data_IF_793464917475
#
_entry.id   IF_793464917475
#
_cell.length_a   1.000
_cell.length_b   1.000
_cell.length_c   1.000
_cell.angle_alpha   90.00
_cell.angle_beta   90.00
_cell.angle_gamma   90.00
#
_symmetry.space_group_name_H-M   'P 1'
#
loop_
_entity.id
_entity.type
_entity.pdbx_description
1 polymer ?
#
# COMPACT_ATOMS: atom_id res chain seq x y z
N UNK A 1 -10.48 -2.78 -26.71
CA UNK A 1 -9.91 -4.08 -26.82
C UNK A 1 -9.72 -4.20 -25.20
N UNK A 2 -10.15 -5.22 -24.56
CA UNK A 2 -9.54 -4.88 -22.71
C UNK A 2 -8.18 -5.07 -22.68
N UNK A 3 -7.64 -4.03 -22.28
CA UNK A 3 -5.85 -3.95 -21.72
C UNK A 3 -5.83 -5.21 -21.03
N UNK A 4 -4.52 -5.94 -21.30
CA UNK A 4 -4.07 -7.34 -21.04
C UNK A 4 -2.64 -6.50 -19.74
N UNK A 5 -2.73 -7.19 -18.70
CA UNK A 5 -1.65 -7.16 -17.93
C UNK A 5 -0.48 -7.26 -18.53
N UNK A 6 0.31 -6.62 -18.10
CA UNK A 6 1.95 -6.39 -18.61
C UNK A 6 2.65 -5.92 -17.46
N UNK A 7 3.51 -7.17 -16.91
CA UNK A 7 4.44 -7.06 -15.73
C UNK A 7 5.50 -5.93 -15.98
N UNK A 8 5.75 -5.48 -15.13
CA UNK A 8 7.36 -4.59 -15.26
C UNK A 8 8.22 -5.45 -14.13
N UNK A 9 9.28 -4.96 -13.95
CA UNK A 9 10.17 -5.07 -13.13
C UNK A 9 9.74 -5.38 -11.12
N UNK A 10 9.97 -6.24 -10.91
CA UNK A 10 9.76 -6.32 -9.75
C UNK A 10 9.81 -5.22 -8.29
N UNK A 11 11.50 -5.10 -8.63
CA UNK A 11 11.51 -4.35 -7.71
C UNK A 11 12.61 -2.88 -8.39
N UNK A 12 12.59 -2.07 -7.89
CA UNK A 12 12.74 -0.96 -8.31
C UNK A 12 14.34 -0.33 -7.37
N UNK A 13 15.03 -0.84 -7.95
CA UNK A 13 16.73 -0.34 -7.24
C UNK A 13 17.63 -0.29 -7.20
N UNK A 14 17.28 1.01 -8.52
CA UNK A 14 18.42 1.77 -8.46
C UNK A 14 18.37 3.13 -8.05
N UNK A 15 19.92 3.52 -7.27
CA UNK A 15 19.92 4.87 -6.68
C UNK A 15 18.62 5.87 -7.40
N UNK A 16 18.66 5.85 -8.81
CA UNK A 16 18.71 7.07 -9.58
C UNK A 16 17.10 7.50 -9.38
N UNK A 17 16.22 5.74 -9.30
CA UNK A 17 14.82 5.95 -9.14
C UNK A 17 14.53 6.13 -8.36
N UNK A 18 14.98 5.69 -6.87
CA UNK A 18 14.59 6.10 -5.61
C UNK A 18 14.58 7.24 -5.47
N UNK A 19 16.13 8.44 -5.97
CA UNK A 19 15.92 9.50 -5.65
C UNK A 19 14.82 10.28 -6.56
N UNK A 20 14.52 9.86 -8.16
CA UNK A 20 13.56 10.47 -8.55
C UNK A 20 12.21 10.22 -8.14
N UNK A 21 11.72 9.48 -7.30
CA UNK A 21 10.68 8.89 -6.60
C UNK A 21 10.39 10.07 -5.49
N UNK A 22 11.87 10.02 -4.71
CA UNK A 22 11.51 11.17 -3.61
C UNK A 22 11.84 12.49 -4.01
N UNK A 23 12.29 12.77 -4.63
CA UNK A 23 12.27 13.96 -4.97
C UNK A 23 10.53 14.51 -5.67
N UNK A 24 9.49 13.48 -5.82
CA UNK A 24 8.13 13.92 -6.02
C UNK A 24 7.57 14.47 -4.57
N UNK A 25 6.88 15.42 -5.09
CA UNK A 25 5.63 16.05 -4.38
C UNK A 25 4.65 14.81 -3.96
N UNK A 26 4.93 14.08 -2.88
CA UNK A 26 4.00 13.29 -2.62
C UNK A 26 2.67 13.46 -1.56
N UNK A 27 3.24 14.30 -1.22
CA UNK A 27 2.61 15.21 0.47
C UNK A 27 0.95 15.07 0.05
N UNK A 28 0.65 15.13 -0.20
CA UNK A 28 -0.93 15.47 -0.49
C UNK A 28 -1.36 14.37 -1.27
N UNK A 29 -0.70 13.09 -1.74
CA UNK A 29 -1.60 11.85 -2.01
C UNK A 29 -1.18 11.35 -0.61
N UNK A 30 -0.29 10.80 0.00
CA UNK A 30 0.25 10.26 1.29
C UNK A 30 -0.63 11.00 2.69
N UNK A 31 -1.14 12.62 2.61
CA UNK A 31 -2.10 13.19 3.37
C UNK A 31 -3.48 12.23 3.64
N UNK A 32 -3.98 11.58 2.11
CA UNK A 32 -5.18 11.54 1.72
C UNK A 32 -5.42 9.94 1.87
N UNK A 33 -4.04 9.62 1.51
CA UNK A 33 -3.81 7.95 1.97
C UNK A 33 -4.28 7.84 3.56
N UNK A 34 -3.67 8.94 4.64
CA UNK A 34 -3.52 8.55 5.93
C UNK A 34 -5.39 8.79 6.67
N UNK A 35 -5.96 10.12 5.99
CA UNK A 35 -7.00 10.47 6.18
C UNK A 35 -8.09 9.63 5.92
N UNK A 36 -7.80 8.67 4.39
CA UNK A 36 -9.21 7.75 4.56
C UNK A 36 -8.72 6.65 5.29
N UNK A 37 -7.68 6.03 5.76
CA UNK A 37 -7.33 5.42 6.52
C UNK A 37 -8.21 5.43 7.87
N UNK A 38 -7.78 6.52 8.53
CA UNK A 38 -8.31 7.34 9.75
C UNK A 38 -10.06 7.00 9.65
N UNK A 39 -10.48 7.52 8.84
CA UNK A 39 -11.81 7.28 8.63
C UNK A 39 -12.17 5.78 8.35
N UNK A 40 -11.70 5.06 7.71
CA UNK A 40 -11.72 3.56 7.27
C UNK A 40 -11.82 2.95 9.02
N UNK A 41 -11.11 3.11 9.94
CA UNK A 41 -10.76 2.38 11.07
C UNK A 41 -11.75 3.12 11.92
N UNK A 42 -12.18 4.76 12.24
CA UNK A 42 -13.19 5.26 12.87
C UNK A 42 -14.62 4.55 12.58
N UNK A 43 -14.81 4.42 11.46
CA UNK A 43 -16.15 3.67 10.94
C UNK A 43 -16.56 2.04 11.34
N UNK A 44 -15.57 1.18 11.69
CA UNK A 44 -15.02 0.47 11.90
C UNK A 44 -15.52 -0.11 14.08
N UNK A 45 -15.09 1.11 14.61
CA UNK A 45 -15.48 1.83 15.74
C UNK A 45 -16.01 3.08 16.39
N UNK A 46 -17.60 2.62 16.19
CA UNK A 46 -17.90 3.80 16.44
C UNK A 46 -18.19 4.26 17.94
N UNK A 47 -17.66 3.50 19.11
CA UNK A 47 -18.11 3.67 19.92
C UNK A 47 -16.50 4.56 20.53
N UNK A 48 -15.72 4.38 19.58
CA UNK A 48 -15.04 5.55 20.25
C UNK A 48 -14.26 6.75 19.35
N UNK A 49 -15.63 7.32 18.52
CA UNK A 49 -15.49 8.50 17.70
C UNK A 49 -14.70 9.34 18.27
N UNK A 50 -14.89 9.80 19.91
CA UNK A 50 -14.64 11.20 20.18
C UNK A 50 -12.89 10.69 20.75
N UNK A 51 -12.58 9.21 21.02
CA UNK A 51 -11.43 9.30 21.63
C UNK A 51 -10.13 9.34 20.38
N UNK A 52 -8.89 9.50 20.85
CA UNK A 52 -7.77 9.49 20.19
C UNK A 52 -7.32 8.31 19.36
N UNK A 53 -7.46 8.12 18.22
CA UNK A 53 -7.12 6.80 17.80
C UNK A 53 -5.80 6.35 17.72
N UNK A 54 -5.12 4.80 18.06
CA UNK A 54 -4.05 4.17 17.95
C UNK A 54 -3.92 3.17 17.06
N UNK A 55 -3.35 3.50 16.31
CA UNK A 55 -3.25 1.82 15.33
C UNK A 55 -2.62 0.85 16.14
N UNK A 56 -1.94 0.76 17.12
CA UNK A 56 -1.15 0.17 17.64
C UNK A 56 0.18 0.06 16.88
N UNK A 57 0.52 -1.48 16.50
CA UNK A 57 1.56 -2.12 16.38
C UNK A 57 1.32 -2.01 14.38
N UNK A 58 1.67 -1.59 14.02
CA UNK A 58 1.53 -1.07 12.34
C UNK A 58 2.59 -1.45 11.13
N UNK A 59 2.32 -2.43 10.49
CA UNK A 59 3.28 -2.90 8.91
C UNK A 59 2.52 -2.19 8.21
N UNK A 60 4.15 -1.40 7.21
CA UNK A 60 3.76 -0.37 6.07
C UNK A 60 4.55 -1.25 5.08
N UNK A 61 3.88 -2.12 4.10
CA UNK A 61 4.58 -3.22 3.42
C UNK A 61 4.92 -2.17 1.89
N UNK A 62 6.16 -2.41 1.29
CA UNK A 62 6.23 -1.63 -0.08
C UNK A 62 6.28 -0.06 0.70
N UNK A 63 7.16 -0.17 1.82
CA UNK A 63 7.09 1.79 2.60
C UNK A 63 8.05 2.23 1.28
N UNK A 64 8.84 2.06 0.60
CA UNK A 64 9.63 3.12 -0.09
C UNK A 64 10.23 3.95 0.35
N UNK A 65 10.06 5.01 0.51
CA UNK A 65 11.01 6.21 0.99
C UNK A 65 10.39 6.65 2.42
N UNK A 66 9.53 5.47 3.02
CA UNK A 66 8.78 5.75 4.05
C UNK A 66 8.01 7.37 4.67
N UNK A 67 8.09 7.73 3.32
CA UNK A 67 6.94 8.64 3.47
C UNK A 67 5.32 8.73 3.72
N UNK A 68 4.86 7.72 3.96
CA UNK A 68 3.46 7.66 4.44
C UNK A 68 3.32 7.13 5.57
N UNK A 69 4.29 6.42 6.29
CA UNK A 69 4.90 5.98 7.86
C UNK A 69 4.97 7.25 8.50
N UNK A 70 5.71 8.22 8.52
CA UNK A 70 5.68 9.67 8.88
C UNK A 70 4.67 10.38 8.68
N UNK A 71 3.62 10.76 7.52
CA UNK A 71 2.94 10.95 7.76
C UNK A 71 1.43 10.62 9.01
N UNK A 72 1.56 9.16 8.74
CA UNK A 72 0.99 8.27 9.63
C UNK A 72 1.26 8.62 11.42
N UNK A 73 2.31 8.71 11.78
CA UNK A 73 3.35 8.67 13.01
C UNK A 73 3.00 10.62 13.53
N UNK A 74 2.50 11.47 12.38
CA UNK A 74 1.94 12.75 12.80
C UNK A 74 0.33 12.76 13.33
N UNK A 75 -0.08 12.25 12.80
CA UNK A 75 -1.49 12.29 12.64
C UNK A 75 -1.90 11.03 13.88
N UNK A 76 -1.09 10.05 14.49
CA UNK A 76 -1.17 9.34 15.30
C UNK A 76 -0.28 9.35 16.57
N UNK A 77 -0.31 9.25 17.57
CA UNK A 77 1.00 10.00 18.40
C UNK A 77 1.89 8.59 19.01
N UNK A 78 1.00 7.59 19.32
CA UNK A 78 1.03 6.11 20.03
C UNK A 78 1.83 4.86 19.19
N UNK A 79 1.08 5.18 17.79
CA UNK A 79 1.23 3.93 16.64
C UNK A 79 3.21 4.15 16.72
N UNK A 80 3.45 2.24 16.55
CA UNK A 80 4.61 1.89 15.94
C UNK A 80 4.33 1.14 14.68
N UNK A 81 5.66 1.60 13.70
CA UNK A 81 5.74 1.02 12.34
C UNK A 81 6.62 0.27 11.90
N UNK A 82 6.30 -0.85 11.99
CA UNK A 82 7.38 -1.70 11.29
C UNK A 82 7.30 -1.29 9.34
N UNK A 83 8.30 -0.49 8.87
CA UNK A 83 8.14 -0.01 7.59
C UNK A 83 9.12 -1.05 6.96
N UNK A 84 8.49 -1.60 5.71
CA UNK A 84 9.68 -2.46 5.14
C UNK A 84 9.20 -2.25 3.47
N UNK A 85 10.85 -2.54 2.89
CA UNK A 85 10.63 -2.76 1.11
C UNK A 85 11.57 -3.61 0.94
N UNK A 86 11.62 -4.35 0.01
CA UNK A 86 12.55 -5.16 -0.72
C UNK A 86 13.79 -4.40 -1.39
N UNK A 87 13.62 -3.22 -1.87
CA UNK A 87 14.60 -2.45 -2.10
C UNK A 87 15.45 -1.56 -1.32
N UNK A 88 16.69 -1.82 -1.29
CA UNK A 88 17.95 -1.47 -0.75
C UNK A 88 18.08 0.06 -0.88
N UNK A 89 17.93 0.53 -1.97
CA UNK A 89 17.86 1.94 -2.67
C UNK A 89 16.98 2.87 -1.90
N UNK A 90 15.72 2.71 -1.48
CA UNK A 90 14.53 2.96 -1.01
C UNK A 90 14.69 3.06 0.65
N UNK A 91 14.88 2.22 1.11
CA UNK A 91 15.18 1.82 2.73
C UNK A 91 15.95 2.79 3.05
N UNK A 92 17.55 3.27 2.19
CA UNK A 92 18.41 4.32 2.41
C UNK A 92 17.88 6.05 2.74
N UNK A 93 16.95 6.09 1.86
CA UNK A 93 16.38 7.40 1.60
C UNK A 93 15.00 7.18 2.79
N UNK A 94 14.42 6.23 2.89
CA UNK A 94 13.38 5.79 4.25
C UNK A 94 14.29 6.72 5.44
N UNK A 95 15.62 5.92 5.70
CA UNK A 95 16.25 6.51 6.77
C UNK A 95 16.62 7.74 6.95
N UNK A 96 16.99 8.68 5.78
CA UNK A 96 17.21 9.89 5.84
C UNK A 96 15.78 10.40 6.07
N UNK A 97 14.72 10.38 5.77
CA UNK A 97 13.61 10.94 5.89
C UNK A 97 12.74 10.57 7.05
N UNK A 98 12.64 9.47 8.09
CA UNK A 98 12.57 8.99 8.81
C UNK A 98 13.10 9.72 10.42
N UNK A 99 14.31 10.24 9.81
CA UNK A 99 15.56 10.67 10.94
C UNK A 99 14.84 12.32 10.53
N UNK A 100 14.60 12.97 9.79
CA UNK A 100 14.79 14.40 9.76
C UNK A 100 13.29 14.76 10.01
N UNK A 101 12.44 13.97 9.89
CA UNK A 101 11.07 13.47 10.93
C UNK A 101 11.10 13.66 11.79
N UNK A 102 12.18 12.94 12.73
CA UNK A 102 12.44 12.82 14.41
C UNK A 102 11.74 11.71 14.77
N UNK A 103 11.22 10.79 13.86
CA UNK A 103 10.63 9.24 13.89
C UNK A 103 11.32 7.85 13.65
N UNK A 104 12.45 8.01 14.57
CA UNK A 104 13.32 7.22 15.02
C UNK A 104 13.31 5.93 16.00
N UNK A 105 12.40 6.51 17.11
CA UNK A 105 11.78 5.82 18.12
C UNK A 105 10.69 5.18 17.71
N UNK A 106 9.77 5.65 16.75
CA UNK A 106 8.80 5.00 16.19
C UNK A 106 8.45 4.33 14.80
N UNK A 107 9.22 4.19 13.67
CA UNK A 107 9.79 3.80 12.61
C UNK A 107 10.61 3.22 12.75
N UNK A 108 10.29 1.54 12.58
CA UNK A 108 11.48 0.53 12.39
C UNK A 108 11.76 0.36 10.94
N UNK A 109 12.60 0.45 10.00
CA UNK A 109 13.22 -0.50 8.84
C UNK A 109 13.82 -1.09 8.45
N UNK A 110 13.19 -2.34 7.46
CA UNK A 110 13.78 -3.41 7.49
C UNK A 110 13.59 -3.98 6.11
N UNK A 111 14.45 -5.04 5.36
CA UNK A 111 14.35 -5.57 4.17
C UNK A 111 14.16 -6.60 4.39
N UNK A 112 12.37 -6.79 3.87
CA UNK A 112 11.81 -7.89 3.47
C UNK A 112 11.03 -8.27 2.58
N UNK A 113 10.81 -9.34 1.92
CA UNK A 113 10.20 -9.98 0.62
C UNK A 113 8.88 -9.81 1.46
N UNK A 114 7.94 -9.26 1.06
CA UNK A 114 6.23 -9.00 0.90
C UNK A 114 5.93 -10.84 0.86
N UNK A 115 6.40 -11.11 -0.40
CA UNK A 115 5.97 -12.78 -0.53
C UNK A 115 6.19 -13.76 0.68
N UNK A 116 7.07 -13.38 1.72
CA UNK A 116 7.62 -14.30 2.76
C UNK A 116 7.97 -13.56 3.96
N UNK A 117 7.29 -13.25 4.81
CA UNK A 117 7.32 -12.15 5.75
C UNK A 117 8.24 -13.16 7.20
N UNK A 118 8.75 -13.38 7.75
CA UNK A 118 9.39 -14.11 8.45
C UNK A 118 8.90 -13.21 10.32
N UNK A 119 7.44 -12.61 9.95
CA UNK A 119 6.89 -12.05 11.54
C UNK A 119 5.91 -13.17 11.32
N UNK A 120 5.42 -13.49 12.93
CA UNK A 120 4.47 -14.01 13.49
C UNK A 120 2.92 -13.76 12.54
N UNK A 121 1.89 -14.75 12.64
CA UNK A 121 0.43 -14.73 11.96
C UNK A 121 -0.11 -13.43 13.64
N UNK A 122 -0.60 -13.02 13.10
CA UNK A 122 -1.18 -11.88 13.71
C UNK A 122 -0.05 -10.49 14.73
N UNK A 123 0.82 -10.67 14.08
CA UNK A 123 1.44 -9.83 14.51
C UNK A 123 1.32 -7.96 14.35
N UNK A 124 0.43 -7.58 13.78
CA UNK A 124 0.29 -6.37 13.48
C UNK A 124 -1.33 -6.24 13.73
N UNK A 125 -1.86 -4.80 14.88
CA UNK A 125 -3.21 -4.48 13.96
C UNK A 125 -3.50 -3.50 13.06
N UNK A 126 -2.58 -3.25 12.37
CA UNK A 126 -2.79 -2.55 10.87
C UNK A 126 -1.57 -3.06 9.98
N UNK A 127 -2.11 -3.77 8.82
CA UNK A 127 -1.24 -4.00 7.76
C UNK A 127 -2.04 -3.11 6.60
N UNK A 128 -0.91 -2.08 5.87
CA UNK A 128 -1.69 -1.68 4.94
C UNK A 128 0.25 -1.44 4.26
N UNK A 129 -0.35 -0.76 2.78
CA UNK A 129 0.16 -1.03 1.56
C UNK A 129 -0.29 -0.15 0.94
N UNK A 130 1.03 0.72 -0.43
CA UNK A 130 0.49 1.92 -1.23
C UNK A 130 1.26 1.56 -2.28
N UNK A 131 0.59 1.17 -3.61
CA UNK A 131 1.27 1.08 -5.01
C UNK A 131 2.19 -0.01 -5.05
N UNK A 132 2.55 -1.09 -4.42
CA UNK A 132 3.68 -2.51 -4.84
C UNK A 132 2.94 -3.54 -5.23
N UNK A 133 1.30 -3.68 -5.38
CA UNK A 133 0.69 -5.35 -5.50
C UNK A 133 0.74 -5.20 -7.10
N UNK A 134 1.26 -4.06 -7.95
CA UNK A 134 0.98 -4.07 -9.27
C UNK A 134 2.92 -4.39 -9.84
N UNK A 135 3.62 -4.55 -8.63
CA UNK A 135 4.97 -4.89 -8.77
C UNK A 135 4.97 -6.39 -8.56
N UNK A 136 4.24 -7.28 -8.13
CA UNK A 136 4.23 -8.33 -7.74
C UNK A 136 3.53 -9.04 -8.92
N UNK A 137 4.46 -10.08 -9.65
CA UNK A 137 3.97 -11.27 -10.92
C UNK A 137 2.68 -11.99 -9.79
N UNK A 138 2.61 -12.52 -9.02
CA UNK A 138 2.21 -13.71 -7.94
C UNK A 138 1.29 -12.89 -6.61
N UNK A 139 0.07 -11.60 -7.15
CA UNK A 139 0.29 -11.09 -6.19
C UNK A 139 -0.46 -11.53 -4.48
N UNK A 140 -1.36 -13.05 -4.92
CA UNK A 140 -1.91 -13.96 -4.22
C UNK A 140 -1.15 -13.99 -3.17
N UNK A 141 0.08 -14.56 -3.10
CA UNK A 141 0.91 -14.99 -2.22
C UNK A 141 1.37 -13.75 -1.40
N UNK A 142 1.34 -12.38 -1.99
CA UNK A 142 1.67 -11.19 -1.00
C UNK A 142 0.37 -10.82 0.15
N UNK A 143 -0.58 -11.00 -0.73
CA UNK A 143 -2.18 -10.66 -0.23
C UNK A 143 -2.22 -11.71 1.30
N UNK A 144 -2.17 -12.80 0.94
CA UNK A 144 -2.12 -14.04 2.15
C UNK A 144 -1.10 -13.82 3.17
N UNK A 145 -0.14 -13.38 2.69
CA UNK A 145 1.12 -13.00 4.01
C UNK A 145 0.68 -11.80 4.80
N UNK A 146 -0.06 -10.67 3.69
CA UNK A 146 -0.97 -9.84 4.48
C UNK A 146 -1.86 -10.03 5.56
N UNK A 147 -2.63 -11.11 4.93
CA UNK A 147 -3.86 -11.25 6.08
C UNK A 147 -3.11 -12.13 7.00
N UNK A 148 -2.25 -13.06 6.76
CA UNK A 148 -1.42 -14.21 7.86
C UNK A 148 -1.13 -12.84 9.46
N UNK A 149 -0.41 -12.12 8.27
CA UNK A 149 0.40 -11.15 9.75
C UNK A 149 -0.44 -10.30 10.64
N UNK A 150 -1.95 -9.84 9.99
CA UNK A 150 -2.83 -9.19 10.60
C UNK A 150 -3.58 -9.67 11.76
N UNK A 151 -3.26 -9.53 12.68
CA UNK A 151 -3.93 -9.45 13.78
C UNK A 151 -5.72 -9.99 13.69
N UNK A 152 -6.15 -11.01 14.68
CA UNK A 152 -7.96 -10.61 14.69
C UNK A 152 -8.37 -9.53 15.23
N UNK A 153 -9.38 -9.12 14.32
CA UNK A 153 -10.11 -7.98 14.37
C UNK A 153 -8.77 -6.69 13.58
N UNK A 154 -8.05 -6.97 14.09
CA UNK A 154 -6.86 -6.10 13.09
C UNK A 154 -7.53 -5.66 11.32
N UNK A 155 -7.11 -4.66 10.99
CA UNK A 155 -7.47 -3.46 9.96
C UNK A 155 -6.21 -4.16 9.18
N UNK A 156 -6.69 -4.31 7.85
CA UNK A 156 -6.16 -4.14 6.14
C UNK A 156 -6.65 -3.37 5.72
N UNK A 157 -5.47 -2.40 5.35
CA UNK A 157 -5.63 -0.97 4.19
C UNK A 157 -4.76 -1.22 3.26
N UNK A 158 -4.98 -1.59 2.21
CA UNK A 158 -4.58 -1.88 0.63
C UNK A 158 -4.71 -1.18 -0.52
N UNK A 159 -4.08 -0.04 -0.68
CA UNK A 159 -4.50 0.44 -2.12
C UNK A 159 -3.34 0.58 -3.07
N UNK A 160 -3.88 -0.08 -4.47
CA UNK A 160 -2.70 0.65 -5.06
C UNK A 160 -3.39 0.83 -6.92
N UNK A 161 -2.44 0.85 -8.10
CA UNK A 161 -3.42 1.66 -8.83
C UNK A 161 -4.13 0.36 -9.95
N UNK A 162 -5.12 1.01 -10.53
CA UNK A 162 -6.09 0.41 -11.35
C UNK A 162 -6.03 0.45 -12.34
N UNK A 163 -5.74 -0.99 -13.50
CA UNK A 163 -5.48 -0.96 -14.76
C UNK A 163 -6.49 -0.21 -15.53
N UNK A 164 -5.96 0.20 -16.30
CA UNK A 164 -7.77 0.87 -17.37
C UNK A 164 -8.10 -0.43 -18.11
N UNK A 165 -9.09 0.00 -18.44
CA UNK A 165 -10.18 -1.16 -19.54
C UNK A 165 -9.71 -1.21 -20.86
N UNK A 166 -9.11 0.40 -21.43
CA UNK A 166 -8.32 0.64 -22.55
C UNK A 166 -7.27 1.46 -22.91
N UNK A 167 -6.03 1.53 -24.03
CA UNK A 167 -5.32 1.92 -24.18
C UNK A 167 -5.57 3.87 -24.31
N UNK A 168 -7.12 3.79 -25.00
CA UNK A 168 -7.06 5.29 -24.99
C UNK A 168 -7.82 5.75 -23.57
N UNK A 169 -8.12 5.55 -22.32
CA UNK A 169 -7.95 5.75 -21.27
C UNK A 169 -6.53 5.98 -20.46
N UNK A 170 -5.47 4.67 -20.69
CA UNK A 170 -4.42 5.15 -20.52
C UNK A 170 -3.64 5.84 -20.06
N UNK A 171 -3.66 6.44 -21.71
CA UNK A 171 -3.01 7.76 -22.23
C UNK A 171 -3.47 8.75 -22.11
N UNK A 172 -4.61 8.72 -21.44
CA UNK A 172 -5.41 9.66 -20.75
C UNK A 172 -4.70 10.15 -19.50
N UNK A 173 -4.60 9.18 -18.75
CA UNK A 173 -4.28 9.16 -17.28
C UNK A 173 -2.73 9.58 -17.52
N UNK A 174 -2.20 9.06 -17.83
CA UNK A 174 -0.17 9.57 -18.14
C UNK A 174 -0.22 10.86 -18.86
N UNK A 175 -1.22 11.69 -19.36
CA UNK A 175 -1.26 12.66 -19.96
C UNK A 175 -1.77 13.81 -18.93
N UNK A 176 -2.70 13.33 -18.20
CA UNK A 176 -3.67 14.22 -17.12
C UNK A 176 -2.30 14.33 -15.74
N UNK A 177 -1.37 12.85 -15.49
CA UNK A 177 -0.42 13.10 -14.30
C UNK A 177 0.81 13.34 -14.59
N UNK A 178 1.35 12.72 -15.26
CA UNK A 178 2.31 12.61 -15.79
C UNK A 178 2.96 13.47 -17.17
N UNK A 179 1.76 14.29 -17.60
CA UNK A 179 2.00 14.90 -19.05
C UNK A 179 3.12 16.53 -18.98
N UNK A 180 3.69 16.75 -17.63
CA UNK A 180 4.51 18.07 -17.62
C UNK A 180 6.18 16.89 -17.35
N UNK A 181 6.06 16.02 -16.68
CA UNK A 181 6.90 15.24 -16.20
C UNK A 181 7.71 14.58 -17.90
N UNK A 182 8.97 14.40 -17.33
CA UNK A 182 10.05 13.67 -18.83
C UNK A 182 9.55 12.53 -19.17
N UNK A 183 9.59 12.47 -20.74
CA UNK A 183 9.57 11.16 -21.14
C UNK A 183 9.40 9.92 -20.41
N UNK A 184 10.47 9.56 -19.71
CA UNK A 184 10.76 8.33 -18.91
C UNK A 184 9.78 8.42 -17.57
N UNK A 185 9.61 9.28 -16.89
CA UNK A 185 8.60 9.07 -15.83
C UNK A 185 7.07 9.20 -16.16
N UNK A 186 6.48 9.64 -17.80
CA UNK A 186 5.60 9.43 -18.44
C UNK A 186 5.28 7.40 -19.00
N UNK A 187 6.80 7.18 -19.53
CA UNK A 187 7.07 5.62 -19.57
C UNK A 187 6.44 4.62 -18.60
N UNK A 188 7.01 5.21 -16.95
CA UNK A 188 7.36 4.32 -15.73
C UNK A 188 5.78 4.32 -15.40
N UNK A 189 4.87 5.70 -15.37
CA UNK A 189 3.62 5.47 -14.96
C UNK A 189 2.53 4.64 -16.18
N UNK A 190 3.13 4.78 -17.21
CA UNK A 190 2.71 3.89 -18.29
C UNK A 190 3.05 2.36 -18.48
N UNK A 191 3.65 1.69 -17.53
CA UNK A 191 3.76 0.50 -17.44
C UNK A 191 3.32 0.42 -16.11
N UNK A 192 3.47 0.59 -15.45
CA UNK A 192 3.04 0.42 -14.18
C UNK A 192 1.65 0.55 -14.21
N UNK A 193 0.84 1.25 -15.07
CA UNK A 193 -0.73 1.39 -15.09
C UNK A 193 -1.01 -0.26 -15.57
N UNK A 194 -0.21 -0.55 -16.93
CA UNK A 194 -0.01 -2.06 -17.48
C UNK A 194 -0.27 -3.27 -16.37
N UNK A 195 0.85 -2.67 -15.30
CA UNK A 195 1.07 -4.01 -14.49
C UNK A 195 0.15 -4.41 -13.87
N UNK A 196 -0.70 -3.03 -13.40
CA UNK A 196 -1.55 -3.39 -12.49
C UNK A 196 -3.16 -3.88 -12.49
N UNK A 197 -3.74 -4.24 -11.30
CA UNK A 197 -4.74 -5.26 -11.48
C UNK A 197 -6.25 -4.21 -11.89
N UNK A 198 -7.24 -4.91 -12.22
CA UNK A 198 -8.66 -4.27 -12.65
C UNK A 198 -9.05 -4.85 -11.39
N UNK A 199 -10.14 -3.51 -11.64
CA UNK A 199 -10.86 -4.06 -10.13
C UNK A 199 -11.28 -5.37 -10.13
N UNK A 200 -11.95 -5.65 -11.15
CA UNK A 200 -12.65 -7.35 -10.93
C UNK A 200 -11.59 -8.32 -10.54
N UNK A 201 -10.37 -8.11 -10.98
CA UNK A 201 -9.22 -9.40 -10.65
C UNK A 201 -8.89 -9.11 -9.28
N UNK A 202 -8.26 -7.73 -8.73
CA UNK A 202 -8.41 -7.73 -7.46
C UNK A 202 -9.83 -8.39 -6.24
N UNK A 203 -10.68 -7.90 -6.77
CA UNK A 203 -11.87 -8.67 -6.28
C UNK A 203 -12.26 -9.99 -6.28
N UNK A 204 -11.73 -10.80 -7.24
CA UNK A 204 -11.72 -12.07 -7.58
C UNK A 204 -10.52 -12.63 -6.49
N UNK A 205 -9.06 -11.70 -6.26
CA UNK A 205 -7.83 -12.41 -5.07
C UNK A 205 -8.73 -12.37 -3.75
N UNK A 206 -9.08 -11.09 -3.54
CA UNK A 206 -9.99 -10.92 -2.24
C UNK A 206 -11.11 -11.88 -2.17
N UNK A 207 -12.17 -12.18 -2.71
CA UNK A 207 -12.71 -13.34 -2.70
C UNK A 207 -12.35 -14.45 -2.42
N UNK A 208 -11.54 -15.00 -2.81
CA UNK A 208 -10.43 -16.54 -3.08
C UNK A 208 -9.81 -16.46 -1.39
N UNK A 209 -9.53 -15.45 -0.97
CA UNK A 209 -9.13 -15.41 0.63
C UNK A 209 -9.89 -15.03 1.81
N UNK A 210 -11.25 -14.88 1.35
CA UNK A 210 -12.66 -15.26 2.09
C UNK A 210 -13.41 -13.86 2.85
N UNK A 211 -12.73 -13.06 1.88
CA UNK A 211 -12.91 -11.81 2.22
C UNK A 211 -14.09 -11.37 1.23
N UNK A 212 -15.17 -10.44 1.48
CA UNK A 212 -16.16 -9.56 0.89
C UNK A 212 -15.57 -8.64 -0.60
N UNK A 213 -15.69 -9.26 -1.46
CA UNK A 213 -14.87 -8.68 -2.67
C UNK A 213 -15.44 -7.36 -2.98
N UNK A 214 -16.80 -6.92 -2.34
CA UNK A 214 -17.24 -5.53 -2.40
C UNK A 214 -16.32 -4.64 -1.04
N UNK A 215 -15.65 -4.90 -0.50
CA UNK A 215 -14.25 -4.51 0.40
C UNK A 215 -13.40 -3.76 -0.15
N UNK A 216 -13.10 -4.30 -1.81
CA UNK A 216 -12.57 -3.28 -2.51
C UNK A 216 -13.09 -2.39 -3.38
N UNK A 217 -12.85 -1.02 -3.21
CA UNK A 217 -13.63 0.01 -4.46
C UNK A 217 -12.48 0.67 -5.31
N UNK A 218 -12.92 0.98 -5.98
CA UNK A 218 -12.28 2.29 -6.63
C UNK A 218 -12.19 3.49 -6.00
N UNK A 219 -11.43 4.32 -5.40
CA UNK A 219 -10.99 5.41 -4.84
C UNK A 219 -10.68 6.19 -5.65
N UNK A 220 -10.54 5.88 -6.72
CA UNK A 220 -9.75 7.19 -8.01
C UNK A 220 -10.29 6.50 -9.52
N UNK A 221 -10.24 7.70 -10.26
CA UNK A 221 -9.81 7.45 -11.77
C UNK A 221 -8.70 6.10 -12.07
N UNK A 222 -7.80 5.96 -11.14
CA UNK A 222 -6.42 4.93 -11.26
C UNK A 222 -5.71 4.57 -10.22
N UNK A 223 -7.26 4.47 -8.96
CA UNK A 223 -6.45 3.49 -7.97
C UNK A 223 -7.62 2.28 -7.38
N UNK A 224 -7.60 1.37 -6.86
CA UNK A 224 -8.29 0.75 -6.01
C UNK A 224 -7.95 0.50 -4.91
N UNK A 225 -8.93 0.44 -3.79
CA UNK A 225 -8.48 0.24 -2.39
C UNK A 225 -9.56 -1.00 -1.81
N UNK A 226 -8.60 -1.82 -1.18
CA UNK A 226 -9.29 -2.96 -0.40
C UNK A 226 -8.82 -2.55 1.00
N UNK A 227 -10.35 -2.30 1.54
CA UNK A 227 -9.94 -2.24 3.21
C UNK A 227 -11.07 -2.80 3.76
N UNK A 228 -10.81 -3.51 5.12
CA UNK A 228 -11.18 -4.99 5.77
C UNK A 228 -10.96 -4.86 6.99
N UNK A 229 -11.65 -5.37 8.00
CA UNK A 229 -11.37 -6.42 8.99
C UNK A 229 -10.90 -7.57 9.11
N UNK A 230 -9.57 -7.96 9.72
CA UNK A 230 -9.08 -9.19 9.44
C UNK A 230 -10.56 -10.36 10.55
N UNK A 231 -11.58 -11.03 9.84
CA UNK A 231 -12.38 -11.71 11.26
C UNK A 231 -11.82 -13.62 10.93
N UNK A 232 -11.56 -13.52 12.28
CA UNK A 232 -11.31 -15.07 12.51
C UNK A 232 -12.30 -16.12 11.63
N UNK A 233 -11.90 -16.63 10.79
CA UNK A 233 -12.40 -17.77 10.27
C UNK A 233 -13.17 -18.75 10.98
N UNK A 234 -14.76 -18.75 11.03
CA UNK A 234 -15.79 -19.60 12.48
C UNK A 234 -15.11 -21.10 11.96
N UNK A 235 -13.58 -21.59 11.54
CA UNK A 235 -13.34 -22.76 10.84
C UNK A 235 -12.59 -23.45 11.70
N UNK A 236 -11.64 -22.46 12.53
CA UNK A 236 -10.54 -23.20 12.98
C UNK A 236 -11.01 -23.31 14.48
N UNK A 237 -12.34 -22.95 15.25
CA UNK A 237 -12.62 -22.87 16.39
C UNK A 237 -12.82 -24.80 16.65
N UNK A 238 -12.33 -25.32 15.89
CA UNK A 238 -12.69 -26.88 16.39
C UNK A 238 -11.65 -27.67 16.85
#
# INVERSE_FOLDING_TARGET
>A
MVLKRVLEPEVMDSEKEAQEYNDMDHSVVNQHFVEELFKFARDQTPAAADAEFDFGDVLDLGTGTALIPVELCRQDHDCRVMAVDLAVSMLELARYNVEAAGMIERITLAQVDAKKMGYDRGAFDLVMSNSIIHHIPDPVVCLQEMVRVTAEDGLLFIRDLMRPQDAETLEALVLTYTGKESEYSQQLFRDSLHAALSLDEIRDLVASLGFDPNSVQATSDRHWTWAAVNLEDEADAG
#
